data_IF_256649954527
#
_entry.id   IF_256649954527
#
_cell.length_a   1.000
_cell.length_b   1.000
_cell.length_c   1.000
_cell.angle_alpha   90.00
_cell.angle_beta   90.00
_cell.angle_gamma   90.00
#
_symmetry.space_group_name_H-M   'P 1'
#
loop_
_entity.id
_entity.type
_entity.pdbx_description
1 polymer ?
#
# COMPACT_ATOMS: atom_id res chain seq x y z
N UNK A 1 102.30 -33.95 18.87
CA UNK A 1 102.25 -33.90 17.58
C UNK A 1 101.60 -35.28 17.12
N UNK A 2 99.46 -35.19 17.15
CA UNK A 2 99.31 -35.01 15.86
C UNK A 2 100.22 -35.87 14.27
N UNK A 3 99.22 -36.82 13.62
CA UNK A 3 98.09 -36.84 13.48
C UNK A 3 98.28 -38.56 12.60
N UNK A 4 97.29 -38.75 12.73
CA UNK A 4 95.84 -40.02 12.15
C UNK A 4 96.81 -41.13 11.44
N UNK A 5 95.84 -41.66 10.98
CA UNK A 5 94.09 -43.05 11.07
C UNK A 5 94.35 -44.24 10.26
N UNK A 6 93.52 -44.47 11.18
CA UNK A 6 92.09 -45.48 10.87
C UNK A 6 92.72 -47.07 9.73
N UNK A 7 91.73 -47.84 10.39
CA UNK A 7 91.90 -49.07 9.65
C UNK A 7 91.37 -49.70 8.76
N UNK A 8 91.55 -50.41 7.93
CA UNK A 8 90.78 -51.21 6.60
C UNK A 8 90.75 -52.83 7.12
N UNK A 9 90.08 -53.77 6.65
CA UNK A 9 88.97 -54.30 5.86
C UNK A 9 88.04 -55.53 6.05
N UNK A 10 87.34 -56.01 5.64
CA UNK A 10 85.78 -55.58 5.18
C UNK A 10 84.78 -56.54 5.59
N UNK A 11 83.84 -56.59 5.27
CA UNK A 11 82.96 -58.00 5.37
C UNK A 11 82.09 -57.88 6.57
N UNK A 12 80.38 -58.31 6.17
CA UNK A 12 79.60 -58.25 4.97
C UNK A 12 78.44 -57.62 5.06
N UNK A 13 77.89 -57.23 3.96
CA UNK A 13 76.15 -56.90 3.54
C UNK A 13 75.40 -58.08 3.98
N UNK A 14 74.37 -57.78 4.44
CA UNK A 14 72.68 -58.27 4.80
C UNK A 14 72.17 -57.11 4.18
N UNK A 15 71.62 -57.30 2.51
CA UNK A 15 70.82 -56.32 1.90
C UNK A 15 69.40 -56.79 2.30
N UNK A 16 68.68 -56.29 3.01
CA UNK A 16 67.65 -56.73 3.83
C UNK A 16 67.04 -55.31 2.59
N UNK A 17 67.16 -55.29 0.84
CA UNK A 17 66.34 -54.51 -0.27
C UNK A 17 64.74 -54.37 -0.12
N UNK A 18 64.04 -54.61 1.11
CA UNK A 18 62.63 -54.64 1.87
C UNK A 18 62.05 -52.72 1.06
N UNK A 19 61.96 -52.53 -0.13
CA UNK A 19 61.21 -51.84 -0.92
C UNK A 19 59.92 -52.28 -0.45
N UNK A 20 59.39 -51.86 0.49
CA UNK A 20 57.99 -51.58 1.03
C UNK A 20 58.34 -50.07 0.35
N UNK A 21 56.93 -50.59 -0.59
CA UNK A 21 56.72 -49.13 -1.34
C UNK A 21 55.46 -48.59 -0.71
N UNK A 22 56.52 -47.01 0.54
CA UNK A 22 55.88 -46.44 1.14
C UNK A 22 54.71 -45.59 0.37
N UNK A 23 53.30 -46.17 0.37
CA UNK A 23 52.13 -45.65 -0.14
C UNK A 23 52.06 -43.74 0.32
N UNK A 24 52.42 -43.01 -0.03
CA UNK A 24 52.22 -42.01 0.44
C UNK A 24 50.50 -41.38 0.05
N UNK A 25 50.02 -41.35 0.79
CA UNK A 25 48.59 -40.62 0.68
C UNK A 25 48.54 -39.15 0.18
N UNK A 26 49.12 -38.66 -0.73
CA UNK A 26 49.46 -37.58 -1.14
C UNK A 26 47.93 -37.47 -1.54
N UNK A 27 46.96 -35.82 -0.35
CA UNK A 27 45.82 -35.21 -0.94
C UNK A 27 46.27 -33.89 -1.15
N UNK A 28 45.74 -33.65 -2.17
CA UNK A 28 46.01 -32.11 -3.40
C UNK A 28 45.54 -31.26 -2.24
N UNK A 29 46.09 -29.77 -2.46
CA UNK A 29 45.34 -28.59 -1.77
C UNK A 29 43.78 -28.43 -1.77
N UNK A 30 42.68 -27.86 -1.74
CA UNK A 30 41.58 -28.00 -1.57
C UNK A 30 41.17 -26.75 -3.07
N UNK A 31 40.53 -27.72 -3.91
CA UNK A 31 40.09 -27.05 -5.18
C UNK A 31 38.81 -26.54 -5.09
N UNK A 32 39.08 -25.28 -4.69
CA UNK A 32 37.73 -24.03 -4.66
C UNK A 32 36.51 -24.56 -3.73
N UNK A 33 35.51 -23.70 -4.23
CA UNK A 33 34.01 -24.21 -3.38
C UNK A 33 32.74 -24.64 -4.82
N UNK A 34 32.01 -26.13 -3.38
CA UNK A 34 30.90 -26.14 -4.20
C UNK A 34 29.56 -24.99 -4.57
N UNK A 35 29.04 -25.01 -5.47
CA UNK A 35 27.95 -23.66 -5.42
C UNK A 35 26.76 -24.41 -6.07
N UNK A 36 25.79 -24.10 -5.39
CA UNK A 36 24.56 -24.79 -6.15
C UNK A 36 23.56 -24.04 -6.61
N UNK A 37 22.30 -23.89 -7.31
CA UNK A 37 21.74 -22.96 -7.77
C UNK A 37 21.16 -22.16 -6.63
N UNK A 38 20.11 -20.61 -7.44
CA UNK A 38 19.92 -19.81 -6.90
C UNK A 38 17.94 -20.38 -6.15
N UNK A 39 17.72 -19.89 -5.00
CA UNK A 39 16.11 -20.30 -4.84
C UNK A 39 15.42 -19.19 -5.57
N UNK A 40 14.55 -19.74 -6.61
CA UNK A 40 13.06 -19.14 -6.87
C UNK A 40 11.90 -19.12 -6.17
N UNK A 41 11.22 -18.22 -6.12
CA UNK A 41 9.73 -18.13 -5.94
C UNK A 41 8.73 -17.90 -7.55
N UNK A 42 7.54 -18.01 -7.36
CA UNK A 42 6.51 -18.01 -8.47
C UNK A 42 5.10 -18.05 -7.90
N UNK A 43 4.64 -17.03 -8.19
CA UNK A 43 2.99 -17.00 -8.30
C UNK A 43 2.27 -17.97 -7.72
N UNK A 44 1.46 -18.13 -7.16
CA UNK A 44 0.21 -19.58 -6.91
C UNK A 44 -0.71 -19.49 -8.20
N UNK A 45 -0.78 -18.34 -8.77
CA UNK A 45 -1.84 -18.05 -9.62
C UNK A 45 -1.90 -18.84 -11.19
N UNK A 46 -2.80 -18.70 -11.75
CA UNK A 46 -2.89 -18.78 -13.28
C UNK A 46 -1.91 -18.33 -14.25
N UNK A 47 -0.33 -19.17 -14.71
CA UNK A 47 0.34 -18.27 -15.47
C UNK A 47 1.12 -17.62 -14.95
N UNK A 48 1.62 -18.14 -13.95
CA UNK A 48 2.36 -16.78 -12.83
C UNK A 48 3.38 -17.26 -13.35
N UNK A 49 5.06 -16.38 -13.37
CA UNK A 49 6.43 -17.01 -13.62
C UNK A 49 7.66 -16.78 -12.80
N UNK A 50 8.48 -17.54 -12.88
CA UNK A 50 9.39 -17.24 -12.18
C UNK A 50 10.07 -15.73 -11.47
N UNK A 51 10.38 -15.65 -10.25
CA UNK A 51 10.19 -14.41 -9.86
C UNK A 51 9.36 -13.44 -9.79
N UNK A 52 8.25 -14.40 -9.10
CA UNK A 52 6.90 -13.73 -9.15
C UNK A 52 6.12 -13.92 -7.83
N UNK A 53 4.50 -13.20 -7.22
CA UNK A 53 4.27 -13.54 -6.26
C UNK A 53 2.15 -13.67 -6.83
N UNK A 54 1.83 -13.77 -5.86
CA UNK A 54 0.46 -13.84 -5.81
C UNK A 54 -0.45 -13.12 -4.82
N UNK A 55 -1.21 -12.16 -4.84
CA UNK A 55 -2.05 -11.32 -3.94
C UNK A 55 -3.61 -12.08 -3.37
N UNK A 56 -3.67 -11.84 -2.49
CA UNK A 56 -5.31 -11.66 -2.46
C UNK A 56 -6.03 -11.05 -1.50
N UNK A 57 -7.16 -10.38 -1.47
CA UNK A 57 -7.85 -9.40 -0.37
C UNK A 57 -9.24 -10.11 -0.04
N UNK A 58 -9.25 -10.29 1.59
CA UNK A 58 -10.23 -10.95 1.70
C UNK A 58 -11.73 -9.90 2.30
N UNK A 59 -11.76 -8.79 1.86
CA UNK A 59 -12.88 -7.46 1.96
C UNK A 59 -13.65 -7.72 2.99
N UNK A 60 -12.56 -7.79 3.75
CA UNK A 60 -13.53 -7.72 5.23
C UNK A 60 -13.89 -6.22 5.62
N UNK A 61 -13.68 -4.94 5.16
CA UNK A 61 -14.17 -3.85 4.98
C UNK A 61 -15.69 -4.36 4.07
N UNK A 62 -16.28 -5.39 3.83
CA UNK A 62 -16.79 -4.84 2.87
C UNK A 62 -16.71 -4.45 1.20
N UNK A 63 -15.66 -3.74 0.76
CA UNK A 63 -15.92 -3.23 -0.60
C UNK A 63 -14.88 -4.47 -1.53
N UNK A 64 -15.24 -3.95 -2.64
CA UNK A 64 -14.98 -4.63 -3.68
C UNK A 64 -14.51 -4.21 -4.83
N UNK A 65 -14.58 -2.48 -4.69
CA UNK A 65 -14.39 -1.43 -5.68
C UNK A 65 -13.26 -0.67 -5.58
N UNK A 66 -12.97 -0.38 -4.33
CA UNK A 66 -11.71 -0.20 -3.72
C UNK A 66 -10.81 -1.22 -2.39
N UNK A 67 -9.41 -1.16 -2.38
CA UNK A 67 -8.80 -1.84 -1.29
C UNK A 67 -9.61 -0.55 -0.11
N UNK A 68 -9.76 -1.22 0.85
CA UNK A 68 -10.47 -0.48 2.74
C UNK A 68 -9.77 -0.67 3.59
N UNK A 69 -9.68 0.16 4.99
CA UNK A 69 -9.50 -0.31 6.18
C UNK A 69 -10.01 -1.48 6.53
N UNK A 70 -9.35 -2.20 7.21
CA UNK A 70 -9.90 -3.59 7.62
C UNK A 70 -9.41 -4.84 6.47
N UNK A 71 -9.62 -4.45 5.88
CA UNK A 71 -9.45 -5.46 4.73
C UNK A 71 -7.78 -6.33 4.58
N UNK A 72 -7.94 -7.64 4.54
CA UNK A 72 -6.79 -8.38 5.35
C UNK A 72 -6.05 -8.80 3.32
N UNK A 73 -5.26 -8.03 3.22
CA UNK A 73 -4.38 -8.45 2.19
C UNK A 73 -3.59 -9.81 2.40
N UNK A 74 -3.52 -10.63 1.34
CA UNK A 74 -2.46 -12.17 1.67
C UNK A 74 -1.53 -12.57 0.74
N UNK A 75 -0.02 -12.36 1.00
CA UNK A 75 1.14 -12.37 -0.06
C UNK A 75 0.98 -14.13 -0.45
N UNK A 76 1.28 -14.57 -0.80
CA UNK A 76 1.11 -16.36 -1.25
C UNK A 76 1.95 -16.46 -2.65
N UNK A 77 3.16 -17.78 -2.31
CA UNK A 77 4.34 -17.79 -3.40
C UNK A 77 4.56 -19.72 -3.30
N UNK A 78 4.88 -20.44 -4.20
CA UNK A 78 5.30 -21.43 -4.67
C UNK A 78 6.85 -21.28 -4.75
N UNK A 79 7.60 -21.75 -3.63
CA UNK A 79 9.12 -22.00 -3.48
C UNK A 79 9.40 -23.06 -4.11
N UNK A 80 10.70 -22.98 -5.07
CA UNK A 80 11.34 -23.69 -5.33
C UNK A 80 13.38 -23.87 -5.22
N UNK A 81 13.69 -25.07 -5.33
CA UNK A 81 15.67 -25.15 -5.12
C UNK A 81 15.44 -26.12 -5.92
N UNK A 82 16.67 -26.85 -6.48
CA UNK A 82 17.09 -27.40 -6.96
C UNK A 82 18.11 -28.55 -6.09
N UNK A 83 18.36 -28.60 -5.24
CA UNK A 83 19.30 -29.20 -3.94
C UNK A 83 18.72 -29.21 -3.00
N UNK A 84 17.39 -28.81 -2.53
CA UNK A 84 16.55 -29.74 -1.63
C UNK A 84 16.42 -28.49 -0.31
N UNK A 85 16.95 -27.48 -0.54
CA UNK A 85 17.07 -26.42 0.74
C UNK A 85 16.35 -25.72 1.04
N UNK A 86 15.95 -25.95 2.26
CA UNK A 86 14.22 -25.15 2.89
C UNK A 86 14.50 -24.01 2.72
N UNK A 87 13.12 -23.69 2.39
CA UNK A 87 12.60 -22.15 2.07
C UNK A 87 12.69 -21.41 3.48
N UNK A 88 13.39 -19.98 3.37
CA UNK A 88 13.45 -18.95 4.50
C UNK A 88 12.56 -17.50 4.32
N UNK A 89 12.25 -17.00 2.57
CA UNK A 89 11.61 -16.02 1.72
C UNK A 89 10.86 -15.64 3.01
N UNK A 90 9.59 -16.10 3.43
CA UNK A 90 8.76 -15.42 4.69
C UNK A 90 9.48 -14.53 5.41
N UNK A 91 10.86 -14.95 5.78
CA UNK A 91 11.38 -13.57 7.14
C UNK A 91 11.85 -12.39 6.11
N UNK A 92 11.75 -12.07 4.81
CA UNK A 92 12.26 -11.29 3.98
C UNK A 92 11.08 -10.33 3.74
N UNK A 93 9.89 -10.77 4.55
CA UNK A 93 8.81 -9.69 3.70
C UNK A 93 8.38 -8.43 4.05
N UNK A 94 8.61 -7.28 3.51
CA UNK A 94 7.87 -6.25 3.75
C UNK A 94 6.83 -5.60 2.87
N UNK A 95 6.13 -4.87 3.83
CA UNK A 95 5.07 -3.78 3.26
C UNK A 95 4.91 -2.46 3.59
N UNK A 96 4.65 -1.94 2.22
CA UNK A 96 5.24 -0.40 2.57
C UNK A 96 4.15 0.21 2.24
N UNK A 97 3.38 1.41 1.91
CA UNK A 97 2.49 2.33 1.19
C UNK A 97 3.27 3.69 0.68
N UNK A 98 2.95 3.61 -0.71
CA UNK A 98 3.77 4.85 -1.70
C UNK A 98 2.42 5.68 -2.27
N UNK A 99 2.68 6.96 -2.54
CA UNK A 99 1.38 7.98 -2.87
C UNK A 99 1.37 8.16 -4.34
N UNK A 100 1.90 7.03 -5.25
CA UNK A 100 2.05 6.84 -6.53
C UNK A 100 1.48 5.96 -7.35
N UNK A 101 1.83 4.43 -6.34
CA UNK A 101 1.96 3.60 -6.90
C UNK A 101 3.29 3.20 -7.84
N UNK A 102 4.18 3.69 -8.22
CA UNK A 102 5.74 3.77 -8.52
C UNK A 102 6.53 3.93 -7.48
N UNK A 103 6.50 4.03 -6.01
CA UNK A 103 7.43 3.92 -5.13
C UNK A 103 7.90 5.61 -4.40
N UNK A 104 7.08 6.45 -5.11
CA UNK A 104 7.25 7.88 -3.98
C UNK A 104 6.93 8.11 -2.74
N UNK A 105 7.22 8.58 -2.20
CA UNK A 105 7.20 9.19 -0.58
C UNK A 105 6.81 7.38 0.34
N UNK A 106 7.64 6.71 -0.18
CA UNK A 106 7.43 5.49 0.33
C UNK A 106 7.40 4.91 2.02
N UNK A 107 6.62 4.71 2.08
CA UNK A 107 6.34 4.63 4.25
C UNK A 107 6.99 2.89 4.25
N UNK A 108 7.32 2.31 5.25
CA UNK A 108 7.40 0.74 5.56
C UNK A 108 6.34 1.19 6.34
N UNK A 109 5.84 -0.12 6.63
CA UNK A 109 5.28 -0.64 7.42
C UNK A 109 5.24 -1.67 8.78
N UNK A 110 5.26 -1.69 9.74
CA UNK A 110 5.50 -2.42 11.03
C UNK A 110 5.14 -3.63 10.70
N UNK A 111 5.14 -4.62 9.83
CA UNK A 111 4.60 -5.89 9.61
C UNK A 111 5.61 -6.67 8.81
N UNK A 112 7.03 -6.53 9.32
CA UNK A 112 8.18 -7.65 9.02
C UNK A 112 7.85 -8.98 8.96
N UNK A 113 8.57 -9.48 7.98
CA UNK A 113 7.94 -11.32 8.12
C UNK A 113 7.29 -11.68 7.96
N UNK A 114 5.89 -10.85 7.53
CA UNK A 114 4.44 -11.55 7.05
C UNK A 114 4.00 -11.74 6.31
N UNK A 115 3.30 -12.64 5.81
CA UNK A 115 2.79 -13.16 4.81
C UNK A 115 1.47 -12.62 4.77
N UNK A 116 0.44 -11.49 5.42
CA UNK A 116 -0.48 -11.31 5.55
C UNK A 116 -0.62 -9.64 5.90
N UNK A 117 -0.69 -8.67 5.69
CA UNK A 117 -1.26 -7.34 6.05
C UNK A 117 -2.29 -7.00 6.11
N UNK A 118 -3.13 -6.17 7.21
CA UNK A 118 -4.41 -6.23 7.47
C UNK A 118 -4.34 -4.02 7.40
N UNK A 119 -5.26 -3.28 6.37
CA UNK A 119 -5.43 -2.34 6.27
C UNK A 119 -5.65 -1.70 7.22
N UNK A 120 -4.60 -0.13 7.67
CA UNK A 120 -5.05 0.89 8.96
C UNK A 120 -5.79 1.87 8.28
N UNK A 121 -6.60 2.69 8.89
CA UNK A 121 -7.13 4.11 8.44
C UNK A 121 -6.18 5.09 8.21
N UNK A 122 -5.06 4.85 8.49
CA UNK A 122 -3.67 5.74 7.94
C UNK A 122 -3.19 5.51 6.87
N UNK A 123 -3.74 4.17 6.11
CA UNK A 123 -2.68 3.94 5.33
C UNK A 123 -3.55 5.01 3.77
N UNK A 124 -4.86 5.28 3.70
CA UNK A 124 -5.53 5.66 3.15
C UNK A 124 -4.93 6.84 2.02
N UNK A 125 -5.61 7.00 0.57
CA UNK A 125 -4.74 7.70 -0.26
C UNK A 125 -4.05 6.70 -0.74
N UNK A 126 -3.34 6.15 0.02
CA UNK A 126 -1.94 5.47 -0.52
C UNK A 126 -2.07 4.09 -0.91
N UNK A 127 -1.21 3.50 -2.43
CA UNK A 127 -1.35 2.67 -2.60
C UNK A 127 -0.15 1.56 -2.00
N UNK A 128 -0.98 0.47 -2.04
CA UNK A 128 0.19 -0.83 -0.85
C UNK A 128 0.98 -1.55 -2.16
N UNK A 129 1.85 -1.84 -1.29
CA UNK A 129 3.02 -2.42 -1.93
C UNK A 129 4.16 -3.51 -1.35
N UNK A 130 4.88 -4.47 -1.46
CA UNK A 130 5.26 -5.18 -1.15
C UNK A 130 6.74 -5.21 -1.58
N UNK A 131 7.32 -6.26 -0.69
CA UNK A 131 9.11 -6.55 -1.00
C UNK A 131 9.20 -8.17 -0.61
N UNK A 132 9.64 -8.71 -1.50
CA UNK A 132 9.97 -10.42 -0.98
C UNK A 132 11.68 -10.30 -1.58
N UNK A 133 12.59 -11.40 -0.94
CA UNK A 133 13.67 -11.99 -1.44
C UNK A 133 13.74 -13.14 -1.36
N UNK A 134 14.03 -14.09 -2.21
CA UNK A 134 14.14 -15.04 -2.31
C UNK A 134 14.97 -15.95 -1.62
N UNK A 135 14.87 -16.67 -0.86
CA UNK A 135 16.12 -16.85 0.31
C UNK A 135 15.94 -18.64 1.16
N UNK A 136 17.18 -19.39 0.97
CA UNK A 136 17.03 -20.22 1.88
C UNK A 136 17.69 -20.56 3.41
N UNK A 137 17.50 -21.56 4.05
CA UNK A 137 17.98 -21.66 5.11
C UNK A 137 19.45 -21.62 5.12
N UNK A 138 19.92 -22.41 4.15
CA UNK A 138 20.89 -23.15 3.82
C UNK A 138 21.64 -23.31 2.34
N UNK A 139 22.63 -24.05 1.42
CA UNK A 139 23.03 -23.29 0.72
C UNK A 139 23.92 -22.67 0.30
N UNK A 140 24.54 -22.63 -1.04
CA UNK A 140 25.43 -21.35 -1.02
C UNK A 140 25.46 -21.21 -2.66
N UNK A 141 24.74 -20.22 -3.24
CA UNK A 141 23.92 -19.21 -2.52
C UNK A 141 22.94 -19.26 -1.95
N UNK A 142 22.51 -18.65 -0.51
CA UNK A 142 21.39 -18.59 -0.14
C UNK A 142 20.51 -17.40 -0.37
N UNK A 143 20.61 -16.52 -1.18
CA UNK A 143 20.15 -15.65 -1.77
C UNK A 143 19.96 -15.67 -3.18
N UNK A 144 18.44 -15.01 -3.66
CA UNK A 144 17.94 -15.08 -5.28
C UNK A 144 17.72 -13.72 -5.29
N UNK A 145 16.92 -12.82 -6.28
CA UNK A 145 16.34 -12.41 -6.46
C UNK A 145 15.68 -11.12 -5.19
N UNK A 146 15.50 -10.04 -5.61
CA UNK A 146 14.32 -8.90 -4.67
C UNK A 146 13.21 -8.60 -6.10
N UNK A 147 12.31 -8.96 -5.37
CA UNK A 147 11.08 -8.88 -5.92
C UNK A 147 10.31 -7.73 -5.08
N UNK A 148 9.89 -7.20 -6.10
CA UNK A 148 9.36 -5.31 -5.43
C UNK A 148 7.93 -5.59 -6.42
N UNK A 149 7.06 -5.27 -5.85
CA UNK A 149 5.54 -5.19 -6.00
C UNK A 149 5.08 -3.32 -5.73
N UNK A 150 5.30 -2.12 -6.14
CA UNK A 150 4.85 -0.92 -6.07
C UNK A 150 3.95 -0.83 -5.50
N UNK A 151 2.92 -1.17 -6.60
CA UNK A 151 1.55 -1.32 -5.83
C UNK A 151 0.93 -3.09 -6.64
N UNK A 152 0.27 -3.45 -5.21
CA UNK A 152 -0.43 -4.44 -5.71
C UNK A 152 -1.88 -4.72 -6.33
N UNK A 153 -1.79 -3.37 -6.92
CA UNK A 153 -3.51 -3.60 -6.93
C UNK A 153 -3.48 -3.32 -8.70
N UNK A 154 -2.27 -3.66 -9.25
CA UNK A 154 -1.84 -3.81 -10.83
C UNK A 154 -0.79 -4.98 -10.75
N UNK A 155 -0.70 -5.66 -9.88
CA UNK A 155 0.17 -7.00 -10.18
C UNK A 155 -0.77 -8.45 -10.98
N UNK A 156 -1.72 -8.44 -11.06
CA UNK A 156 -2.59 -9.43 -11.39
C UNK A 156 -3.78 -8.71 -11.55
N UNK A 157 -4.75 -8.95 -13.19
CA UNK A 157 -5.59 -8.75 -13.24
C UNK A 157 -6.58 -9.44 -13.18
N UNK A 158 -6.24 -10.60 -12.70
CA UNK A 158 -7.42 -11.84 -12.13
C UNK A 158 -7.11 -11.44 -10.67
N UNK A 159 -6.71 -11.20 -10.26
CA UNK A 159 -6.90 -11.36 -9.14
C UNK A 159 -7.62 -10.39 -8.08
N UNK A 160 -8.57 -10.61 -7.09
CA UNK A 160 -9.41 -9.82 -6.48
C UNK A 160 -9.35 -8.33 -6.03
N UNK A 161 -7.81 -7.76 -6.52
CA UNK A 161 -7.79 -6.80 -5.39
C UNK A 161 -8.06 -5.81 -7.05
N UNK A 162 -9.37 -4.28 -6.26
CA UNK A 162 -9.69 -3.46 -7.34
C UNK A 162 -8.38 -2.40 -7.21
N UNK A 163 -7.90 -2.06 -8.79
CA UNK A 163 -7.39 -0.90 -9.13
C UNK A 163 -7.17 0.15 -8.28
N UNK A 164 -6.25 0.84 -7.67
CA UNK A 164 -6.10 2.16 -7.09
C UNK A 164 -5.47 2.53 -5.88
N UNK A 165 -5.79 3.56 -5.11
CA UNK A 165 -5.44 3.70 -4.26
C UNK A 165 -6.12 3.40 -3.11
N UNK A 166 -5.85 2.92 -1.68
CA UNK A 166 -7.00 2.62 -0.32
C UNK A 166 -7.51 3.62 -0.17
N UNK A 167 -9.42 3.26 -0.18
CA UNK A 167 -10.50 4.29 0.21
C UNK A 167 -10.66 4.32 1.42
N UNK A 168 -11.11 5.32 2.03
CA UNK A 168 -11.66 5.70 3.33
C UNK A 168 -10.85 5.69 4.45
N UNK A 169 -11.00 5.01 5.64
CA UNK A 169 -9.81 5.54 6.38
C UNK A 169 -10.59 7.15 7.55
N UNK A 170 -9.66 7.72 8.09
CA UNK A 170 -10.22 9.18 8.77
C UNK A 170 -10.14 9.99 7.56
N UNK A 171 -10.99 10.55 7.76
CA UNK A 171 -11.42 11.67 6.94
C UNK A 171 -11.50 13.14 7.48
N UNK A 172 -11.17 14.63 6.51
CA UNK A 172 -11.24 15.37 7.08
C UNK A 172 -11.92 16.52 6.06
N UNK A 173 -12.97 16.77 6.46
CA UNK A 173 -13.99 17.83 5.27
C UNK A 173 -13.83 19.51 5.91
N UNK A 174 -13.67 20.25 4.96
CA UNK A 174 -14.17 21.47 5.05
C UNK A 174 -15.19 22.27 3.71
N UNK A 175 -15.90 23.02 3.97
CA UNK A 175 -16.18 24.40 2.91
C UNK A 175 -15.43 25.32 3.16
N UNK A 176 -14.64 25.97 2.44
CA UNK A 176 -14.76 26.84 1.99
C UNK A 176 -14.95 27.82 1.16
N UNK A 177 -14.76 29.20 1.46
CA UNK A 177 -14.85 30.42 0.51
C UNK A 177 -13.78 30.75 -0.38
N UNK A 178 -13.73 30.61 -1.95
CA UNK A 178 -13.27 30.73 -2.84
C UNK A 178 -11.95 32.22 -3.38
N UNK A 179 -12.55 32.80 -2.30
CA UNK A 179 -11.84 34.08 -1.77
C UNK A 179 -10.63 33.91 -0.40
N UNK A 180 -10.97 32.88 0.74
CA UNK A 180 -10.34 32.43 1.75
C UNK A 180 -10.67 30.70 1.59
N UNK A 181 -9.34 30.10 0.84
CA UNK A 181 -9.39 28.53 0.51
C UNK A 181 -8.82 27.98 1.81
N UNK A 182 -8.28 28.32 2.61
CA UNK A 182 -8.13 27.82 3.72
C UNK A 182 -8.88 28.08 5.46
N UNK A 183 -9.62 28.71 4.98
CA UNK A 183 -10.41 29.20 6.46
C UNK A 183 -11.92 28.46 6.14
N UNK A 184 -11.66 27.20 6.86
CA UNK A 184 -12.99 26.26 6.90
C UNK A 184 -13.99 26.79 7.60
N UNK A 185 -15.20 26.71 7.26
CA UNK A 185 -16.40 27.54 7.38
C UNK A 185 -17.29 26.69 7.85
N UNK A 186 -17.69 25.20 8.05
CA UNK A 186 -17.77 24.63 9.00
C UNK A 186 -17.56 24.43 10.65
N UNK A 187 -19.09 24.40 10.99
CA UNK A 187 -19.52 24.12 12.47
C UNK A 187 -19.02 25.84 13.12
N UNK A 188 -18.42 26.78 12.61
CA UNK A 188 -18.33 28.10 13.09
C UNK A 188 -19.82 28.76 13.37
N UNK A 189 -19.91 29.14 14.45
CA UNK A 189 -21.08 30.31 14.97
C UNK A 189 -21.29 31.60 13.82
N UNK A 190 -20.23 31.84 13.52
CA UNK A 190 -20.16 33.45 12.89
C UNK A 190 -20.12 33.29 11.69
N UNK A 191 -19.66 31.52 10.80
CA UNK A 191 -19.99 32.08 9.42
C UNK A 191 -20.69 32.54 8.52
N UNK A 192 -20.69 34.10 8.51
CA UNK A 192 -21.77 34.47 7.57
C UNK A 192 -20.78 33.51 6.47
N UNK A 193 -22.23 33.09 5.26
CA UNK A 193 -21.53 32.83 3.98
C UNK A 193 -22.84 34.53 3.26
N UNK A 194 -21.59 34.45 1.95
CA UNK A 194 -22.60 35.20 1.15
C UNK A 194 -22.74 35.16 -0.01
N UNK A 195 -23.90 35.69 -0.81
CA UNK A 195 -24.40 35.81 -2.54
C UNK A 195 -23.34 36.51 -2.99
N UNK A 196 -23.31 35.77 -4.44
CA UNK A 196 -22.12 36.11 -5.59
C UNK A 196 -20.83 35.22 -5.37
N UNK A 197 -20.34 34.82 -3.67
CA UNK A 197 -19.48 33.91 -3.84
C UNK A 197 -19.07 32.35 -4.49
N UNK A 198 -17.92 32.16 -4.39
CA UNK A 198 -18.41 30.78 -4.33
C UNK A 198 -17.46 29.84 -3.77
N UNK A 199 -18.62 28.68 -3.54
CA UNK A 199 -17.82 27.93 -2.11
C UNK A 199 -17.27 26.90 -2.64
N UNK A 200 -16.50 25.94 -1.97
CA UNK A 200 -15.49 24.82 -2.58
C UNK A 200 -15.42 23.91 -1.54
N UNK A 201 -15.91 22.28 -2.01
CA UNK A 201 -15.53 21.48 -0.93
C UNK A 201 -14.47 20.58 -1.12
N UNK A 202 -13.72 20.62 0.39
CA UNK A 202 -12.32 19.73 0.25
C UNK A 202 -12.39 19.04 1.23
N UNK A 203 -11.78 17.99 0.82
CA UNK A 203 -12.37 16.73 1.42
C UNK A 203 -10.89 15.72 1.45
N UNK A 204 -9.90 15.18 2.66
CA UNK A 204 -8.22 14.68 2.42
C UNK A 204 -8.63 14.15 3.76
N UNK A 205 -7.52 13.23 3.55
CA UNK A 205 -7.19 11.88 4.05
C UNK A 205 -6.80 12.55 5.30
N UNK A 206 -7.58 12.71 6.51
CA UNK A 206 -6.90 13.34 8.24
C UNK A 206 -5.88 11.58 8.60
N UNK A 207 -4.95 12.11 8.57
CA UNK A 207 -4.06 10.73 8.65
C UNK A 207 -3.91 10.76 10.32
N UNK A 208 -3.82 12.44 10.99
CA UNK A 208 -3.62 12.36 12.31
C UNK A 208 -4.73 12.17 13.07
N UNK A 209 -5.96 12.79 12.69
CA UNK A 209 -7.08 12.78 13.10
C UNK A 209 -7.26 14.42 13.85
N UNK A 210 -6.60 15.09 13.23
CA UNK A 210 -6.70 16.49 13.87
C UNK A 210 -8.36 17.51 13.44
N UNK A 211 -8.85 16.91 12.23
CA UNK A 211 -9.96 17.98 11.55
C UNK A 211 -8.95 19.59 10.89
N UNK A 212 -7.79 19.22 10.71
CA UNK A 212 -7.13 20.38 9.85
C UNK A 212 -6.11 19.95 8.75
N UNK A 213 -6.82 20.46 7.66
CA UNK A 213 -5.71 19.97 6.65
C UNK A 213 -4.24 20.42 6.58
N UNK A 214 -3.20 19.13 6.78
CA UNK A 214 -1.95 20.06 7.09
C UNK A 214 -1.04 20.04 5.39
N UNK A 215 -0.25 19.83 5.61
CA UNK A 215 0.61 20.12 3.98
C UNK A 215 1.22 18.70 3.51
N UNK A 216 1.41 17.65 4.38
CA UNK A 216 1.44 16.68 3.56
C UNK A 216 0.45 15.32 3.67
N UNK A 217 -0.76 15.81 3.90
CA UNK A 217 -1.95 15.05 3.53
C UNK A 217 -2.46 14.80 2.07
N UNK A 218 -3.17 13.69 2.11
CA UNK A 218 -3.80 13.44 0.69
C UNK A 218 -4.55 13.93 -0.09
N UNK A 219 -5.00 14.88 -1.04
CA UNK A 219 -6.39 14.92 -1.18
C UNK A 219 -7.50 13.57 -1.54
N UNK A 220 -8.60 14.14 -0.87
CA UNK A 220 -9.18 12.44 -1.34
C UNK A 220 -10.69 12.96 -2.37
N UNK A 221 -10.92 14.42 -3.18
CA UNK A 221 -11.66 14.44 -3.65
C UNK A 221 -11.77 13.68 -5.27
N UNK A 222 -10.85 12.63 -5.21
CA UNK A 222 -11.01 12.08 -6.55
C UNK A 222 -11.72 10.62 -6.17
N UNK A 223 -11.86 10.41 -4.75
CA UNK A 223 -12.03 8.99 -4.19
C UNK A 223 -13.64 9.43 -3.70
N UNK A 224 -14.40 10.61 -3.93
CA UNK A 224 -15.37 10.68 -2.85
C UNK A 224 -16.42 11.43 -4.06
N UNK A 225 -17.64 11.25 -4.03
CA UNK A 225 -19.01 11.68 -4.41
C UNK A 225 -19.33 12.51 -3.53
N UNK A 226 -19.89 13.67 -4.12
CA UNK A 226 -20.36 14.80 -2.95
C UNK A 226 -21.43 15.58 -3.63
N UNK A 227 -22.50 16.19 -2.95
CA UNK A 227 -23.85 16.88 -3.05
C UNK A 227 -24.14 18.19 -2.25
N UNK A 228 -24.08 19.58 -2.43
CA UNK A 228 -24.73 20.47 -2.27
C UNK A 228 -25.90 21.08 -0.97
N UNK A 229 -25.87 20.71 0.28
CA UNK A 229 -27.33 20.34 0.65
C UNK A 229 -27.77 22.03 1.04
N UNK A 230 -28.58 22.80 0.48
CA UNK A 230 -29.13 24.19 1.49
C UNK A 230 -30.21 23.35 2.83
N UNK A 231 -29.60 24.19 4.14
CA UNK A 231 -29.53 23.31 5.37
C UNK A 231 -30.80 24.30 6.19
N UNK A 232 -31.54 23.70 6.70
CA UNK A 232 -32.70 25.08 7.77
C UNK A 232 -33.72 25.19 7.03
N UNK A 233 -33.89 25.92 6.55
CA UNK A 233 -35.29 27.01 6.09
C UNK A 233 -35.02 28.34 5.62
N UNK A 234 -35.77 29.10 4.80
CA UNK A 234 -35.38 30.48 3.71
C UNK A 234 -35.74 31.72 5.28
N UNK A 235 -34.67 32.59 4.91
CA UNK A 235 -34.59 33.96 5.76
C UNK A 235 -36.52 34.29 6.40
N UNK A 236 -37.53 34.34 5.13
CA UNK A 236 -38.41 34.82 5.60
C UNK A 236 -39.92 34.45 5.23
N UNK A 237 -39.51 33.70 4.16
CA UNK A 237 -40.69 32.21 3.83
C UNK A 237 -40.57 31.02 4.55
N UNK A 238 -39.78 31.04 5.64
CA UNK A 238 -39.86 29.52 5.97
C UNK A 238 -39.63 28.47 5.06
N UNK A 239 -39.09 28.48 3.77
CA UNK A 239 -39.34 27.42 3.06
C UNK A 239 -38.41 26.50 3.19
N UNK A 240 -38.20 25.06 3.23
CA UNK A 240 -37.51 24.14 3.80
C UNK A 240 -36.34 23.64 2.65
N UNK A 241 -35.60 24.08 3.57
CA UNK A 241 -33.89 23.20 2.50
C UNK A 241 -34.22 21.79 1.81
N UNK A 242 -32.71 21.50 0.85
CA UNK A 242 -32.93 20.24 0.52
C UNK A 242 -31.43 20.42 -0.25
N UNK A 243 -31.12 19.49 -1.60
CA UNK A 243 -30.44 19.43 -1.86
C UNK A 243 -30.59 20.55 -3.47
N UNK A 244 -29.11 21.13 -3.93
CA UNK A 244 -28.72 21.66 -4.84
C UNK A 244 -29.08 20.37 -6.12
N UNK A 245 -28.96 21.46 -7.19
CA UNK A 245 -29.67 20.77 -8.53
C UNK A 245 -28.14 19.64 -8.74
N UNK A 246 -28.77 18.77 -9.41
CA UNK A 246 -27.60 17.82 -9.84
C UNK A 246 -26.48 18.09 -10.85
N UNK A 247 -26.94 19.34 -11.47
CA UNK A 247 -25.83 20.02 -12.15
C UNK A 247 -24.19 20.93 -11.36
N UNK A 248 -24.40 20.64 -10.03
CA UNK A 248 -23.98 21.06 -9.12
C UNK A 248 -22.55 20.19 -8.35
N UNK A 249 -23.33 18.52 -8.57
CA UNK A 249 -23.07 17.58 -7.95
C UNK A 249 -21.68 17.57 -8.34
N UNK A 250 -20.40 17.16 -7.24
CA UNK A 250 -18.71 16.97 -7.82
C UNK A 250 -18.34 18.32 -8.00
N UNK A 251 -18.94 19.66 -7.67
CA UNK A 251 -18.40 20.76 -8.30
C UNK A 251 -18.35 21.79 -7.38
N UNK A 252 -17.32 22.89 -7.58
CA UNK A 252 -17.88 24.16 -6.60
C UNK A 252 -19.64 24.61 -7.08
N UNK A 253 -19.52 25.43 -5.81
CA UNK A 253 -20.89 25.96 -5.68
C UNK A 253 -20.99 27.41 -6.01
N UNK A 254 -21.06 28.44 -7.00
CA UNK A 254 -21.39 29.84 -7.29
C UNK A 254 -22.68 30.17 -6.68
N UNK A 255 -23.11 30.74 -5.74
CA UNK A 255 -23.97 31.06 -5.50
C UNK A 255 -24.23 32.43 -5.88
N UNK A 256 -25.87 32.51 -6.75
CA UNK A 256 -25.96 33.34 -7.65
C UNK A 256 -26.04 35.02 -6.43
N UNK A 257 -26.14 35.98 -6.99
CA UNK A 257 -25.97 37.63 -6.33
C UNK A 257 -27.89 37.54 -5.92
N UNK A 258 -28.48 37.20 -6.99
CA UNK A 258 -29.99 37.55 -6.58
C UNK A 258 -31.14 36.33 -6.71
N UNK A 259 -32.27 37.10 -5.75
CA UNK A 259 -33.00 35.40 -5.71
C UNK A 259 -34.03 35.01 -6.68
N UNK A 260 -33.78 35.72 -8.00
CA UNK A 260 -34.56 35.07 -9.53
C UNK A 260 -33.58 33.96 -9.82
N UNK A 261 -32.05 34.23 -9.69
CA UNK A 261 -31.00 33.27 -9.95
C UNK A 261 -31.30 32.26 -9.62
N UNK A 262 -31.32 32.26 -8.30
CA UNK A 262 -31.37 31.25 -7.35
C UNK A 262 -31.96 29.78 -7.54
N UNK A 263 -32.69 29.68 -8.35
CA UNK A 263 -33.24 28.23 -8.74
C UNK A 263 -32.25 27.54 -10.42
N UNK A 264 -31.17 28.00 -10.31
CA UNK A 264 -30.30 27.39 -11.06
C UNK A 264 -29.31 27.02 -10.51
N UNK A 265 -29.37 26.93 -9.32
CA UNK A 265 -28.36 25.84 -8.12
C UNK A 265 -29.37 25.07 -7.11
N UNK A 266 -30.43 26.27 -6.98
CA UNK A 266 -31.64 25.18 -5.82
C UNK A 266 -32.55 25.49 -6.42
N UNK A 267 -33.62 24.80 -7.24
CA UNK A 267 -34.74 24.16 -7.82
C UNK A 267 -36.20 24.83 -6.88
N UNK A 268 -36.25 24.60 -5.69
CA UNK A 268 -36.56 24.42 -4.90
C UNK A 268 -36.77 26.11 -4.43
N UNK A 269 -35.81 27.41 -4.54
CA UNK A 269 -35.66 28.60 -3.86
C UNK A 269 -37.21 29.32 -3.55
N UNK A 270 -37.27 29.78 -2.93
CA UNK A 270 -38.08 30.75 -2.79
C UNK A 270 -38.35 32.01 -2.71
N UNK A 271 -39.45 33.16 -2.18
CA UNK A 271 -38.61 34.57 -2.67
C UNK A 271 -37.70 35.03 -2.20
N UNK A 272 -37.25 34.28 -0.81
CA UNK A 272 -35.99 34.72 -0.38
C UNK A 272 -34.70 34.14 -1.09
N UNK A 273 -34.70 33.58 -2.09
CA UNK A 273 -33.86 32.63 -3.15
C UNK A 273 -33.50 31.42 -2.34
N UNK A 274 -32.15 31.35 -2.04
CA UNK A 274 -30.87 31.02 -1.09
C UNK A 274 -30.97 31.85 0.37
N UNK A 275 -31.70 32.93 0.44
CA UNK A 275 -31.01 33.78 1.66
C UNK A 275 -31.57 33.05 2.98
N UNK A 276 -30.71 32.82 4.51
CA UNK A 276 -31.44 32.44 5.30
C UNK A 276 -30.96 30.66 5.64
N UNK A 277 -30.59 30.28 3.94
CA UNK A 277 -30.32 28.55 4.76
C UNK A 277 -28.57 28.56 5.05
N UNK A 278 -28.54 28.05 6.15
CA UNK A 278 -27.28 26.81 6.11
C UNK A 278 -26.57 26.33 4.85
N UNK A 279 -25.26 26.48 4.50
CA UNK A 279 -24.60 25.20 3.43
C UNK A 279 -23.87 24.29 4.08
N UNK A 280 -24.35 22.55 3.81
CA UNK A 280 -23.88 21.54 3.99
C UNK A 280 -23.29 20.61 2.82
N UNK A 281 -22.97 19.66 3.26
CA UNK A 281 -22.34 18.80 2.03
C UNK A 281 -22.38 17.28 2.60
N UNK A 282 -23.33 16.66 1.29
CA UNK A 282 -23.83 15.27 1.00
C UNK A 282 -22.57 14.71 0.90
N UNK A 283 -21.87 13.98 1.36
CA UNK A 283 -20.73 12.85 0.82
C UNK A 283 -20.66 11.31 1.11
N UNK A 284 -20.06 10.72 0.00
CA UNK A 284 -19.85 9.44 -0.11
C UNK A 284 -19.14 8.41 -0.57
N UNK A 285 -17.89 8.03 -0.08
CA UNK A 285 -16.87 7.58 -0.67
C UNK A 285 -17.04 6.85 -1.73
N UNK A 286 -16.48 6.12 -2.84
CA UNK A 286 -16.54 5.76 -4.36
C UNK A 286 -16.30 4.01 -3.82
N UNK A 287 -16.60 4.12 -2.65
CA UNK A 287 -16.59 2.30 -2.52
C UNK A 287 -17.71 1.77 -2.50
N UNK A 288 -18.08 0.60 -3.26
CA UNK A 288 -19.17 -0.37 -3.32
C UNK A 288 -19.71 -0.91 -1.90
N UNK A 289 -20.22 -0.80 -1.04
CA UNK A 289 -20.21 -1.47 -0.18
C UNK A 289 -21.20 -2.93 -0.16
N UNK A 290 -20.55 -4.27 -0.42
CA UNK A 290 -21.48 -5.32 -0.48
C UNK A 290 -22.35 -5.48 0.93
N UNK A 291 -23.55 -5.42 0.57
CA UNK A 291 -25.19 -5.33 1.11
C UNK A 291 -24.53 -7.07 2.32
N UNK A 292 -23.37 -7.37 3.09
CA UNK A 292 -23.48 -8.01 4.28
C UNK A 292 -25.14 -8.88 4.22
N UNK A 293 -25.44 -10.05 3.50
CA UNK A 293 -26.60 -10.80 3.13
C UNK A 293 -26.48 -11.20 5.04
N UNK A 294 -27.03 -10.75 5.62
CA UNK A 294 -27.21 -10.99 7.72
C UNK A 294 -28.34 -11.72 7.08
N UNK A 295 -28.42 -13.16 6.59
CA UNK A 295 -29.39 -14.71 6.90
C UNK A 295 -29.82 -14.06 8.30
N UNK A 296 -30.36 -13.72 8.87
CA UNK A 296 -31.72 -13.83 9.71
C UNK A 296 -31.89 -15.71 9.89
N UNK A 297 -31.46 -15.90 11.24
CA UNK A 297 -32.02 -17.42 11.76
C UNK A 297 -33.63 -17.25 12.32
#
# INVERSE_FOLDING_TARGET
MKMKTFNKTLIASVLFAGCAHMASAEVTDSAGQLIGTLPVLKGSGTGAVDHSVTFNNGHESGSTAAMSPGDKITLSYLFTDKEGDTDSSKTSIKWFTSTDGHGANKIALANDGKESYTIAATDAGRYLGAEIIEQTSTGTPNKGQMITINDISVNDSTDNIPDGPIVGGNIGVMIVDSAAPTVNLIGKANSQLLVGHTYQFKIWYDANNNNVMDADELDASSNYNYKWVFDGTSATTGTAGGYAVSSTDNKDLSIPETNASAKSIFASAGADGVQGYGLKVDYTAKVKAVLKSTKRK
#
